data_IF_724205163119
#
_entry.id   IF_724205163119
#
_cell.length_a   1.000
_cell.length_b   1.000
_cell.length_c   1.000
_cell.angle_alpha   90.00
_cell.angle_beta   90.00
_cell.angle_gamma   90.00
#
_symmetry.space_group_name_H-M   'P 1'
#
loop_
_entity.id
_entity.type
_entity.pdbx_description
1 polymer ?
#
# COMPACT_ATOMS: atom_id res chain seq x y z
N UNK A 1 -14.42 34.92 -4.74
CA UNK A 1 -15.65 35.01 -3.91
C UNK A 1 -17.06 34.58 -4.81
N UNK A 2 -17.11 33.36 -4.83
CA UNK A 2 -18.08 31.85 -5.28
C UNK A 2 -19.06 31.12 -4.22
N UNK A 3 -18.71 31.40 -2.94
CA UNK A 3 -18.67 30.42 -2.27
C UNK A 3 -19.93 31.15 -1.35
N UNK A 4 -19.99 32.75 -1.72
CA UNK A 4 -21.44 33.37 -0.92
C UNK A 4 -22.51 33.53 -1.89
N UNK A 5 -22.60 33.04 -3.34
CA UNK A 5 -23.60 33.29 -4.04
C UNK A 5 -24.43 31.79 -4.15
N UNK A 6 -24.00 30.82 -3.45
CA UNK A 6 -24.52 29.87 -3.80
C UNK A 6 -26.30 29.35 -2.62
N UNK A 7 -26.12 30.06 -1.99
CA UNK A 7 -27.13 30.31 -0.52
C UNK A 7 -28.41 30.49 -0.98
N UNK A 8 -29.01 31.21 -2.20
CA UNK A 8 -30.13 31.93 -2.50
C UNK A 8 -31.20 31.17 -3.29
N UNK A 9 -30.66 30.39 -4.34
CA UNK A 9 -31.48 30.02 -5.24
C UNK A 9 -31.33 28.75 -5.91
N UNK A 10 -31.56 27.87 -5.47
CA UNK A 10 -31.73 26.13 -6.10
C UNK A 10 -31.85 25.54 -7.62
N UNK A 11 -32.40 26.72 -8.38
CA UNK A 11 -33.31 26.56 -9.74
C UNK A 11 -31.94 26.91 -10.51
N UNK A 12 -31.17 28.06 -10.81
CA UNK A 12 -30.46 28.42 -11.56
C UNK A 12 -28.99 28.05 -11.72
N UNK A 13 -28.40 26.75 -10.39
CA UNK A 13 -27.45 25.91 -10.18
C UNK A 13 -27.33 24.94 -11.44
N UNK A 14 -28.24 24.78 -12.10
CA UNK A 14 -28.46 23.67 -12.98
C UNK A 14 -27.64 23.89 -14.33
N UNK A 15 -27.71 24.82 -14.54
CA UNK A 15 -26.71 25.36 -15.97
C UNK A 15 -25.27 24.98 -15.94
N UNK A 16 -25.29 25.99 -14.89
CA UNK A 16 -23.55 25.94 -14.70
C UNK A 16 -23.28 25.09 -14.04
N UNK A 17 -23.72 24.08 -13.07
CA UNK A 17 -23.76 22.65 -12.56
C UNK A 17 -23.23 21.68 -14.03
N UNK A 18 -23.99 21.71 -14.95
CA UNK A 18 -23.97 20.88 -15.60
C UNK A 18 -22.31 21.25 -16.92
N UNK A 19 -22.03 22.18 -16.90
CA UNK A 19 -20.64 22.62 -17.74
C UNK A 19 -19.28 22.34 -16.39
N UNK A 20 -19.85 22.38 -15.54
CA UNK A 20 -18.62 22.55 -14.17
C UNK A 20 -18.48 20.58 -14.41
N UNK A 21 -19.15 19.84 -14.16
CA UNK A 21 -19.59 18.69 -13.48
C UNK A 21 -18.94 17.28 -14.77
N UNK A 22 -18.99 18.73 -16.20
CA UNK A 22 -18.08 18.12 -17.47
C UNK A 22 -16.66 17.79 -17.04
N UNK A 23 -16.21 18.35 -15.81
CA UNK A 23 -14.62 18.24 -15.69
C UNK A 23 -14.20 17.74 -14.20
N UNK A 24 -15.24 17.76 -13.31
CA UNK A 24 -14.99 17.33 -11.95
C UNK A 24 -15.99 16.41 -11.17
N UNK A 25 -15.40 15.75 -10.75
CA UNK A 25 -16.36 14.56 -9.87
C UNK A 25 -16.87 14.90 -8.79
N UNK A 26 -17.98 15.39 -8.72
CA UNK A 26 -18.57 16.03 -6.87
C UNK A 26 -20.15 14.46 -6.63
N UNK A 27 -19.78 14.08 -5.77
CA UNK A 27 -20.71 13.70 -5.29
C UNK A 27 -21.73 14.10 -4.06
N UNK A 28 -23.06 14.42 -4.62
CA UNK A 28 -23.87 14.80 -4.23
C UNK A 28 -24.98 13.69 -3.30
N UNK A 29 -25.37 14.23 -1.88
CA UNK A 29 -26.19 12.85 -1.30
C UNK A 29 -27.43 14.13 -0.71
N UNK A 30 -28.58 14.12 -1.13
CA UNK A 30 -29.45 14.74 -0.75
C UNK A 30 -31.07 13.67 -1.27
N UNK A 31 -32.05 13.56 0.03
CA UNK A 31 -32.98 12.86 0.34
C UNK A 31 -33.22 11.27 -0.60
N UNK A 32 -33.70 10.50 -0.23
CA UNK A 32 -33.72 9.14 -1.10
C UNK A 32 -35.09 9.46 -2.04
N UNK A 33 -35.86 10.46 -1.44
CA UNK A 33 -37.52 10.44 -2.60
C UNK A 33 -37.05 10.97 -3.73
N UNK A 34 -35.66 11.38 -4.28
CA UNK A 34 -35.91 12.01 -5.61
C UNK A 34 -34.60 11.22 -6.30
N UNK A 35 -33.90 10.13 -5.91
CA UNK A 35 -32.63 9.07 -6.20
C UNK A 35 -33.31 8.26 -7.31
N UNK A 36 -34.23 8.29 -7.76
CA UNK A 36 -34.56 7.09 -8.90
C UNK A 36 -34.79 8.19 -10.32
N UNK A 37 -34.97 9.66 -10.20
CA UNK A 37 -34.92 10.40 -11.94
C UNK A 37 -33.46 10.77 -12.07
N UNK A 38 -33.05 11.40 -10.53
CA UNK A 38 -31.04 11.92 -11.09
C UNK A 38 -30.31 10.28 -11.54
N UNK A 39 -30.57 9.07 -11.29
CA UNK A 39 -29.90 7.74 -11.62
C UNK A 39 -30.21 7.63 -13.01
N UNK A 40 -31.52 8.53 -13.60
CA UNK A 40 -31.39 8.17 -15.15
C UNK A 40 -30.33 9.13 -15.86
N UNK A 41 -29.66 9.84 -15.69
CA UNK A 41 -29.03 10.76 -16.77
C UNK A 41 -27.61 10.95 -16.17
N UNK A 42 -27.48 10.36 -14.78
CA UNK A 42 -25.74 9.95 -14.48
C UNK A 42 -25.38 8.79 -15.11
N UNK A 43 -26.24 7.63 -15.47
CA UNK A 43 -25.56 6.60 -16.08
C UNK A 43 -24.74 6.13 -16.79
N UNK A 44 -24.20 7.31 -17.83
CA UNK A 44 -23.00 7.22 -18.33
C UNK A 44 -21.70 7.16 -18.19
N UNK A 45 -21.81 8.19 -16.74
CA UNK A 45 -20.36 9.10 -16.57
C UNK A 45 -19.84 9.18 -14.94
N UNK A 46 -20.55 8.59 -14.13
CA UNK A 46 -20.61 8.44 -12.45
C UNK A 46 -20.21 7.10 -12.04
N UNK A 47 -18.84 7.26 -11.79
CA UNK A 47 -17.92 6.15 -11.45
C UNK A 47 -18.00 5.05 -10.00
N UNK A 48 -19.14 5.90 -9.31
CA UNK A 48 -19.26 5.07 -8.39
C UNK A 48 -20.37 5.37 -7.76
N UNK A 49 -21.89 4.79 -7.67
CA UNK A 49 -22.67 4.74 -6.57
C UNK A 49 -22.48 3.82 -5.35
N UNK A 50 -21.67 4.65 -4.25
CA UNK A 50 -21.63 4.31 -2.84
C UNK A 50 -23.24 4.06 -2.44
N UNK A 51 -23.26 3.02 -2.43
CA UNK A 51 -24.72 2.67 -1.57
C UNK A 51 -24.81 2.93 0.25
N UNK A 52 -25.34 3.78 0.21
CA UNK A 52 -24.74 4.35 1.88
C UNK A 52 -24.46 3.08 2.30
N UNK A 53 -22.81 3.37 3.38
CA UNK A 53 -22.36 2.58 4.18
C UNK A 53 -22.57 3.27 5.42
N UNK A 54 -22.99 3.41 6.18
CA UNK A 54 -23.51 4.38 7.57
C UNK A 54 -22.61 3.35 8.71
N UNK A 55 -21.44 3.90 9.33
CA UNK A 55 -20.61 5.83 8.70
C UNK A 55 -19.60 5.47 7.76
N UNK A 56 -19.81 6.16 6.84
CA UNK A 56 -18.94 6.64 5.66
C UNK A 56 -17.52 6.80 5.93
N UNK A 57 -16.79 5.31 4.95
CA UNK A 57 -15.86 5.10 5.20
C UNK A 57 -14.77 6.05 4.96
N UNK A 58 -13.44 6.28 5.88
CA UNK A 58 -12.58 7.70 6.42
C UNK A 58 -11.84 7.20 5.34
N UNK A 59 -11.99 8.39 4.77
CA UNK A 59 -11.07 9.06 3.42
C UNK A 59 -12.09 9.82 2.25
N UNK A 60 -13.08 9.38 2.38
CA UNK A 60 -14.16 9.84 1.50
C UNK A 60 -14.33 11.24 0.99
N UNK A 61 -14.01 12.29 2.42
CA UNK A 61 -13.18 13.56 2.07
C UNK A 61 -12.32 13.74 1.87
N UNK A 62 -11.60 13.41 1.71
CA UNK A 62 -9.95 13.39 0.93
C UNK A 62 -10.46 13.21 -0.26
N UNK A 63 -10.85 12.16 -1.10
CA UNK A 63 -11.12 11.93 -2.52
C UNK A 63 -12.11 13.49 -2.90
N UNK A 64 -13.21 13.30 -2.08
CA UNK A 64 -14.11 14.69 -2.61
C UNK A 64 -12.92 16.04 -2.60
N UNK A 65 -12.04 16.33 -1.41
CA UNK A 65 -11.19 17.28 -1.84
C UNK A 65 -10.62 17.62 -2.79
N UNK A 66 -9.75 16.03 -3.40
CA UNK A 66 -9.32 15.75 -4.37
C UNK A 66 -10.08 15.99 -5.78
N UNK A 67 -11.08 15.65 -5.71
CA UNK A 67 -11.75 16.35 -6.74
C UNK A 67 -12.36 17.78 -6.89
N UNK A 68 -12.45 18.51 -5.71
CA UNK A 68 -12.82 20.36 -5.44
C UNK A 68 -11.66 20.97 -6.38
N UNK A 69 -10.69 20.20 -6.25
CA UNK A 69 -9.51 21.32 -6.47
C UNK A 69 -9.13 20.85 -8.10
N UNK A 70 -9.96 19.79 -9.12
CA UNK A 70 -9.91 19.64 -10.18
C UNK A 70 -11.26 20.54 -10.91
N UNK A 71 -12.27 20.51 -9.84
CA UNK A 71 -13.46 21.31 -10.57
C UNK A 71 -13.35 22.77 -10.48
N UNK A 72 -12.37 23.33 -9.56
CA UNK A 72 -12.57 24.99 -9.52
C UNK A 72 -11.47 25.81 -10.41
N UNK A 73 -10.97 25.33 -11.45
CA UNK A 73 -10.50 25.61 -12.16
C UNK A 73 -9.14 26.94 -12.53
N UNK A 74 -9.04 26.78 -11.01
CA UNK A 74 -7.02 27.38 -11.26
C UNK A 74 -6.60 27.14 -11.29
N UNK A 75 -6.35 26.62 -12.64
CA UNK A 75 -5.37 26.31 -13.04
C UNK A 75 -3.55 27.27 -13.25
N UNK A 76 -3.65 28.27 -12.57
CA UNK A 76 -3.01 29.24 -12.41
C UNK A 76 -2.63 29.76 -10.90
N UNK A 77 -2.99 28.80 -9.75
CA UNK A 77 -2.78 28.66 -8.36
C UNK A 77 -2.86 27.45 -7.83
N UNK A 78 -2.74 26.23 -9.15
CA UNK A 78 -2.69 24.85 -8.69
C UNK A 78 -1.40 24.73 -7.89
N UNK A 79 -0.17 25.46 -8.46
CA UNK A 79 1.10 25.10 -8.47
C UNK A 79 1.63 25.09 -6.34
N UNK A 80 1.11 25.75 -6.12
CA UNK A 80 0.90 25.44 -4.21
C UNK A 80 0.71 24.89 -3.43
N UNK A 81 0.07 23.81 -3.75
CA UNK A 81 -0.40 22.55 -3.07
C UNK A 81 -0.45 21.57 -3.49
N UNK A 82 0.19 21.08 -4.82
CA UNK A 82 0.10 19.91 -5.01
C UNK A 82 1.44 19.13 -4.59
N UNK A 83 1.39 18.91 -3.45
CA UNK A 83 1.87 18.01 -2.43
C UNK A 83 1.32 16.59 -2.83
N UNK A 84 2.59 15.02 -2.77
CA UNK A 84 2.12 13.78 -3.03
C UNK A 84 0.91 13.36 -2.30
N UNK A 85 0.24 13.16 -3.16
CA UNK A 85 -0.91 12.00 -2.44
C UNK A 85 -0.78 10.80 -1.63
N UNK A 86 -0.79 10.96 -0.34
CA UNK A 86 -0.34 9.66 0.52
C UNK A 86 -2.27 9.21 0.89
N UNK A 87 -2.05 8.18 0.82
CA UNK A 87 -2.86 7.30 1.11
C UNK A 87 -3.12 7.35 2.55
N UNK A 88 -4.09 7.69 3.71
CA UNK A 88 -4.37 7.08 5.37
C UNK A 88 -5.43 6.94 5.57
N UNK A 89 -6.71 6.55 5.31
CA UNK A 89 -8.01 6.31 5.98
C UNK A 89 -8.25 5.47 7.24
N UNK A 90 -7.00 5.01 7.32
CA UNK A 90 -6.81 3.70 8.88
C UNK A 90 -6.61 4.65 9.89
N UNK A 91 -7.36 4.37 11.24
CA UNK A 91 -6.94 5.22 12.26
C UNK A 91 -5.21 4.94 12.69
N UNK A 92 -4.81 3.65 12.52
CA UNK A 92 -3.31 3.51 12.79
C UNK A 92 -2.49 4.33 11.53
N UNK A 93 -2.49 4.64 10.25
CA UNK A 93 -1.89 5.03 9.48
C UNK A 93 -2.43 6.79 9.59
N UNK A 94 -3.64 7.86 10.16
CA UNK A 94 -3.78 8.84 10.23
C UNK A 94 -2.62 9.48 11.57
N UNK A 95 -2.91 8.58 12.64
CA UNK A 95 -1.88 8.32 13.48
C UNK A 95 -0.25 8.67 13.36
N UNK A 96 -0.04 7.81 12.66
CA UNK A 96 1.77 7.95 11.67
C UNK A 96 1.84 8.85 10.87
N UNK A 97 0.81 9.69 10.11
CA UNK A 97 1.23 10.79 9.44
C UNK A 97 0.82 12.05 9.69
N UNK A 98 0.08 11.96 11.01
CA UNK A 98 0.04 12.53 12.21
C UNK A 98 2.08 13.03 12.93
N UNK A 99 1.99 12.44 13.51
CA UNK A 99 3.22 11.90 14.11
C UNK A 99 4.87 12.46 13.50
N UNK A 100 5.08 11.96 11.70
CA UNK A 100 5.85 12.57 10.48
C UNK A 100 5.31 13.41 10.50
N UNK A 101 4.41 14.34 10.56
CA UNK A 101 3.92 15.63 9.83
C UNK A 101 4.49 16.56 11.22
N UNK A 102 4.53 15.85 12.74
CA UNK A 102 4.62 16.81 13.65
C UNK A 102 6.44 16.83 13.43
N UNK A 103 7.18 15.35 13.12
CA UNK A 103 8.73 15.58 12.97
C UNK A 103 8.95 16.29 11.84
N UNK A 104 8.12 16.10 10.98
CA UNK A 104 8.65 17.33 9.72
C UNK A 104 9.08 18.74 9.81
N UNK A 105 8.54 19.15 11.05
CA UNK A 105 9.21 20.77 11.86
C UNK A 105 9.61 20.11 12.15
N UNK A 106 10.99 19.53 12.61
CA UNK A 106 12.27 19.64 13.54
C UNK A 106 13.07 19.21 12.84
N UNK A 107 14.77 19.40 12.66
CA UNK A 107 15.30 18.75 11.97
C UNK A 107 16.15 17.23 12.53
N UNK A 108 15.60 16.92 13.52
CA UNK A 108 15.92 15.14 14.11
C UNK A 108 15.91 14.67 13.29
N UNK A 109 16.58 13.33 12.98
CA UNK A 109 16.99 12.09 12.37
C UNK A 109 15.54 11.67 12.84
N UNK A 110 14.97 10.82 12.25
CA UNK A 110 13.98 9.76 12.20
C UNK A 110 13.92 8.53 11.66
N UNK A 111 13.82 7.38 11.83
CA UNK A 111 14.08 6.16 11.06
C UNK A 111 12.14 5.70 11.29
N UNK A 112 12.20 5.25 9.89
CA UNK A 112 10.92 4.61 9.32
C UNK A 112 11.25 3.32 9.31
N UNK A 113 10.29 2.21 10.21
CA UNK A 113 10.82 0.60 10.38
C UNK A 113 9.35 -0.41 9.67
N UNK A 114 9.00 -0.87 9.19
CA UNK A 114 8.20 -1.79 8.60
C UNK A 114 8.06 -2.53 7.55
N UNK A 115 7.57 -3.63 7.04
CA UNK A 115 7.57 -4.88 5.92
C UNK A 115 7.70 -4.31 4.78
N UNK A 116 8.42 -4.43 4.01
CA UNK A 116 8.88 -4.33 2.23
C UNK A 116 7.17 -3.78 2.01
N UNK A 117 7.57 -2.86 1.06
CA UNK A 117 6.11 -2.46 0.53
C UNK A 117 5.15 -1.80 1.36
N UNK A 118 5.05 -1.87 2.08
CA UNK A 118 4.53 -0.69 3.40
C UNK A 118 4.30 0.57 3.14
N UNK A 119 5.45 1.71 2.51
CA UNK A 119 4.98 3.12 1.63
C UNK A 119 6.06 3.63 2.41
N UNK A 120 7.10 3.33 3.20
CA UNK A 120 7.88 4.13 3.88
C UNK A 120 8.78 5.08 3.30
N UNK A 121 8.94 4.71 2.06
CA UNK A 121 9.52 6.15 0.74
C UNK A 121 8.47 7.04 0.77
N UNK A 122 7.35 6.78 0.35
CA UNK A 122 6.20 7.47 0.48
C UNK A 122 5.92 8.54 1.73
N UNK A 123 5.72 7.45 2.98
CA UNK A 123 6.29 9.09 4.22
C UNK A 123 6.67 9.34 4.32
N UNK A 124 8.25 9.19 4.32
CA UNK A 124 9.03 9.97 4.26
C UNK A 124 8.92 11.63 3.16
N UNK A 125 8.77 10.92 2.07
CA UNK A 125 8.50 12.23 0.91
C UNK A 125 7.29 13.09 1.67
N UNK A 126 5.89 12.36 1.83
CA UNK A 126 4.93 13.10 2.72
C UNK A 126 5.40 14.05 3.83
N UNK A 127 6.52 13.22 4.67
CA UNK A 127 7.06 14.04 5.57
C UNK A 127 7.81 15.68 5.30
N UNK A 128 8.83 15.05 4.56
CA UNK A 128 9.56 15.89 3.82
C UNK A 128 8.69 17.48 3.29
N UNK A 129 7.59 17.41 1.99
CA UNK A 129 6.72 17.53 1.47
C UNK A 129 5.46 18.61 2.27
N UNK A 130 5.53 18.55 4.06
CA UNK A 130 5.00 19.11 4.91
C UNK A 130 5.67 19.72 5.94
N UNK A 131 7.27 19.74 5.68
CA UNK A 131 7.74 19.84 6.40
C UNK A 131 8.46 21.08 6.13
N UNK A 132 9.22 21.82 7.33
CA UNK A 132 9.52 23.18 6.78
C UNK A 132 10.58 23.62 5.71
N UNK A 133 11.38 22.34 5.19
CA UNK A 133 12.42 22.02 4.37
C UNK A 133 11.79 21.71 2.52
N UNK A 134 10.05 21.76 2.87
CA UNK A 134 9.18 21.06 1.58
C UNK A 134 9.30 21.88 0.32
N UNK A 135 10.18 22.68 0.10
CA UNK A 135 10.98 23.73 -0.82
C UNK A 135 12.44 23.13 -1.19
N UNK A 136 13.02 22.50 -0.40
CA UNK A 136 14.00 22.16 -1.01
C UNK A 136 14.72 20.52 -1.47
N UNK A 137 15.68 20.22 -1.80
CA UNK A 137 15.60 18.92 -2.43
C UNK A 137 15.44 17.86 -1.57
N UNK A 138 14.77 16.96 -2.19
CA UNK A 138 14.75 15.46 -1.54
C UNK A 138 15.32 14.50 -2.42
N UNK A 139 16.35 13.58 -1.64
CA UNK A 139 17.51 13.00 -2.23
C UNK A 139 17.25 11.66 -1.87
N UNK A 140 17.03 10.32 -1.99
CA UNK A 140 16.83 9.41 -1.78
C UNK A 140 18.13 8.52 -2.37
N UNK A 141 18.67 7.65 -1.27
CA UNK A 141 19.90 7.30 -1.46
C UNK A 141 19.78 5.43 -1.08
N UNK A 142 20.05 4.46 -1.67
CA UNK A 142 20.12 3.19 -1.18
C UNK A 142 21.42 2.85 -1.19
N UNK A 143 22.47 3.04 0.07
CA UNK A 143 23.41 2.91 -0.03
C UNK A 143 24.07 1.23 0.12
N UNK A 144 23.11 0.01 0.12
CA UNK A 144 22.97 -0.92 -0.25
C UNK A 144 23.18 -1.55 -1.68
N UNK A 145 22.94 -0.31 -2.17
CA UNK A 145 23.05 -0.54 -3.97
C UNK A 145 24.65 -0.35 -4.51
N UNK A 146 25.29 -0.12 -3.42
CA UNK A 146 26.73 0.42 -4.25
C UNK A 146 27.79 -0.81 -3.97
N UNK A 147 28.42 -1.22 -5.48
CA UNK A 147 29.40 -2.36 -5.82
C UNK A 147 30.60 -2.34 -5.03
N UNK A 148 30.78 -1.41 -4.25
CA UNK A 148 31.88 -1.41 -3.58
C UNK A 148 32.30 -0.25 -2.50
N UNK A 149 32.98 -0.60 -1.50
CA UNK A 149 33.20 0.75 -0.72
C UNK A 149 33.51 2.10 -1.28
N UNK A 150 34.24 1.94 -2.66
CA UNK A 150 34.66 3.31 -3.12
C UNK A 150 33.21 4.30 -3.94
N UNK A 151 32.00 3.14 -4.43
CA UNK A 151 31.38 3.58 -5.41
C UNK A 151 30.06 3.84 -3.92
N UNK A 152 30.34 2.96 -2.33
CA UNK A 152 29.19 4.02 -1.35
C UNK A 152 29.72 5.31 -1.20
N UNK A 153 31.06 5.63 -1.20
CA UNK A 153 31.79 6.48 -0.76
C UNK A 153 30.90 7.91 -1.46
N UNK A 154 31.51 8.14 -2.93
CA UNK A 154 31.01 8.67 -4.14
C UNK A 154 29.07 8.87 -3.91
N UNK A 155 28.86 7.42 -3.82
CA UNK A 155 27.03 7.40 -3.74
C UNK A 155 26.26 8.20 -2.61
N UNK A 156 26.90 8.27 -1.79
CA UNK A 156 26.79 8.96 -0.44
C UNK A 156 27.44 10.45 -0.33
N UNK A 157 28.35 10.52 -0.69
CA UNK A 157 28.68 12.26 -0.83
C UNK A 157 27.48 12.73 -2.42
N UNK A 158 27.43 12.33 -3.12
CA UNK A 158 26.61 12.79 -4.25
C UNK A 158 25.34 13.12 -3.20
N UNK A 159 24.71 12.03 -2.66
CA UNK A 159 23.40 11.98 -2.22
C UNK A 159 23.19 13.29 -1.18
N UNK A 160 24.93 13.42 -0.72
CA UNK A 160 24.72 14.40 0.24
C UNK A 160 24.73 15.73 -0.27
N UNK A 161 25.28 16.04 -1.04
CA UNK A 161 25.82 17.12 -2.01
C UNK A 161 23.63 17.31 -2.50
N UNK A 162 23.95 16.86 -3.37
CA UNK A 162 22.24 16.84 -4.47
C UNK A 162 21.09 16.98 -2.90
N UNK A 163 21.59 16.42 -1.71
CA UNK A 163 20.28 16.91 -0.53
C UNK A 163 20.38 17.94 -0.20
N UNK A 164 21.76 19.12 -0.29
CA UNK A 164 22.72 20.06 0.38
C UNK A 164 21.52 20.31 1.94
N UNK A 165 20.70 21.61 2.32
CA UNK A 165 20.19 22.21 3.31
C UNK A 165 18.65 21.42 3.06
N UNK A 166 18.58 20.19 2.67
CA UNK A 166 17.32 19.79 1.90
C UNK A 166 16.54 17.98 3.04
N UNK A 167 16.11 17.26 2.07
CA UNK A 167 16.66 16.19 3.02
C UNK A 167 17.21 14.72 2.58
N UNK A 168 17.80 14.08 2.89
CA UNK A 168 18.36 12.61 2.22
C UNK A 168 17.79 11.63 3.17
N UNK A 169 17.45 10.85 2.47
CA UNK A 169 16.56 9.78 2.58
C UNK A 169 17.40 8.17 2.52
N UNK A 170 18.17 7.73 3.43
CA UNK A 170 18.83 6.65 3.58
C UNK A 170 17.94 5.03 3.50
N UNK A 171 17.48 4.81 2.47
CA UNK A 171 16.69 3.71 2.23
C UNK A 171 17.18 2.23 2.18
N UNK A 172 16.96 1.49 3.10
CA UNK A 172 17.15 -0.05 3.11
C UNK A 172 18.34 -0.30 4.44
N UNK A 173 18.47 0.80 5.39
CA UNK A 173 20.10 0.79 6.56
C UNK A 173 19.57 -0.63 7.02
N UNK A 174 19.05 -1.84 7.06
CA UNK A 174 19.11 -3.25 7.61
C UNK A 174 19.63 -3.95 6.48
N UNK A 175 20.03 -3.59 5.38
CA UNK A 175 20.59 -3.80 4.47
C UNK A 175 22.25 -3.71 4.55
N UNK A 176 22.61 -3.21 5.06
CA UNK A 176 24.02 -2.53 5.10
C UNK A 176 24.70 -3.84 5.49
N UNK A 177 25.93 -4.02 4.99
CA UNK A 177 27.30 -4.19 4.57
C UNK A 177 28.31 -3.74 6.28
N UNK A 178 28.94 -4.28 7.12
CA UNK A 178 29.70 -4.12 8.64
C UNK A 178 30.45 -2.31 7.87
N UNK A 179 31.25 -2.53 6.78
CA UNK A 179 31.83 -1.59 6.22
C UNK A 179 30.68 -0.40 5.73
N UNK A 180 29.52 -0.55 4.94
CA UNK A 180 28.97 0.46 4.55
C UNK A 180 27.99 1.12 6.22
N UNK A 181 27.96 0.01 6.97
CA UNK A 181 27.92 0.88 8.14
C UNK A 181 28.77 2.36 8.59
N UNK A 182 29.72 1.68 8.84
CA UNK A 182 30.74 2.37 9.34
C UNK A 182 30.21 3.71 8.54
N UNK A 183 30.66 3.95 6.95
CA UNK A 183 30.46 5.10 5.89
C UNK A 183 29.54 5.93 6.28
N UNK A 184 27.87 5.04 6.60
CA UNK A 184 26.92 5.69 6.67
C UNK A 184 27.01 6.45 8.28
N UNK A 185 27.66 5.69 9.31
CA UNK A 185 27.79 6.30 10.31
C UNK A 185 28.40 7.46 10.62
N UNK A 186 29.96 7.73 10.01
CA UNK A 186 30.48 8.81 9.77
C UNK A 186 29.95 9.90 8.53
N UNK A 187 29.07 9.71 7.63
CA UNK A 187 28.10 10.79 7.08
C UNK A 187 27.27 11.77 8.26
N UNK A 188 26.49 10.23 8.86
CA UNK A 188 25.34 10.89 10.00
C UNK A 188 26.26 11.93 11.13
N UNK A 189 27.31 11.79 11.37
CA UNK A 189 28.17 12.07 12.56
C UNK A 189 28.88 13.34 11.91
N UNK A 190 28.99 13.48 10.54
CA UNK A 190 29.16 14.95 9.87
C UNK A 190 28.12 15.98 10.06
N UNK A 191 28.97 17.22 10.39
CA UNK A 191 28.04 18.27 10.05
C UNK A 191 27.47 18.50 9.09
N UNK A 192 26.34 17.96 8.61
CA UNK A 192 25.72 18.21 7.43
C UNK A 192 23.91 19.31 7.97
N UNK A 193 23.95 19.91 6.65
CA UNK A 193 23.03 20.96 6.85
C UNK A 193 21.75 20.17 6.32
N UNK A 194 21.80 18.90 5.71
CA UNK A 194 20.77 17.87 5.67
C UNK A 194 20.03 17.19 6.49
N UNK A 195 18.73 17.00 6.48
CA UNK A 195 18.23 16.08 7.47
C UNK A 195 18.00 14.57 7.25
N UNK A 196 18.61 13.87 7.88
CA UNK A 196 18.23 12.52 7.60
C UNK A 196 17.31 11.54 8.03
N UNK A 197 16.25 10.68 6.91
CA UNK A 197 15.73 9.46 7.15
C UNK A 197 16.05 8.44 6.95
N UNK A 198 16.30 7.78 7.64
CA UNK A 198 16.36 6.13 7.58
C UNK A 198 14.90 4.93 6.96
N UNK A 199 15.26 4.34 6.21
CA UNK A 199 14.06 3.55 6.11
C UNK A 199 14.82 1.82 6.95
N UNK A 200 14.22 1.16 7.33
CA UNK A 200 14.31 -0.63 7.51
C UNK A 200 13.32 -1.09 7.74
N UNK A 201 13.80 -2.64 7.70
CA UNK A 201 12.58 -3.25 7.86
C UNK A 201 13.01 -3.84 9.58
N UNK A 202 11.55 -4.97 10.21
CA UNK A 202 11.78 -4.92 11.25
C UNK A 202 12.49 -5.45 12.15
N UNK A 203 13.23 -6.51 11.12
CA UNK A 203 14.59 -7.32 11.67
C UNK A 203 15.78 -6.59 12.32
N UNK A 204 15.80 -5.12 11.58
CA UNK A 204 17.22 -4.47 11.95
C UNK A 204 17.11 -4.17 13.56
N UNK A 205 16.05 -4.11 14.57
CA UNK A 205 16.17 -4.27 15.57
C UNK A 205 16.71 -5.44 16.72
N UNK A 206 16.80 -6.70 15.56
CA UNK A 206 17.63 -7.96 16.42
C UNK A 206 18.55 -8.01 15.76
N UNK A 207 18.94 -7.26 14.60
CA UNK A 207 20.07 -7.53 14.11
C UNK A 207 21.11 -6.59 14.78
N UNK A 208 20.77 -5.36 15.33
CA UNK A 208 21.50 -4.41 16.33
C UNK A 208 21.13 -5.51 17.59
N UNK A 209 20.78 -5.91 18.24
CA UNK A 209 20.65 -6.90 19.58
C UNK A 209 21.77 -8.07 19.00
N UNK A 210 21.49 -8.29 17.93
CA UNK A 210 22.82 -9.56 17.71
C UNK A 210 24.58 -8.91 17.30
N UNK A 211 23.99 -7.56 17.52
CA UNK A 211 25.63 -7.09 16.98
C UNK A 211 25.87 -6.93 15.48
N UNK A 212 25.06 -7.92 14.53
CA UNK A 212 25.19 -7.70 13.13
C UNK A 212 25.14 -6.49 12.54
N UNK A 213 23.95 -5.29 13.09
CA UNK A 213 23.78 -3.82 12.61
C UNK A 213 24.42 -2.64 14.35
N UNK A 214 25.29 -1.94 14.01
CA UNK A 214 25.86 -1.28 14.51
C UNK A 214 25.40 -0.19 15.10
N UNK A 215 25.18 -0.99 17.26
CA UNK A 215 24.57 0.17 18.27
C UNK A 215 24.65 1.55 17.55
N UNK A 216 25.56 2.06 17.96
CA UNK A 216 25.77 3.62 17.35
C UNK A 216 25.28 3.67 16.07
N UNK A 217 25.13 3.48 15.38
CA UNK A 217 24.75 3.89 14.06
C UNK A 217 23.07 3.63 14.52
N UNK A 218 22.72 2.54 14.57
CA UNK A 218 21.14 2.24 15.79
C UNK A 218 20.67 3.54 15.61
N UNK A 219 21.34 4.04 17.18
CA UNK A 219 20.60 5.05 17.82
C UNK A 219 20.97 6.67 17.46
N UNK A 220 21.86 6.80 16.67
CA UNK A 220 22.05 8.00 15.84
C UNK A 220 20.51 7.75 15.04
N UNK A 221 20.26 7.13 14.22
CA UNK A 221 19.20 6.99 12.84
C UNK A 221 17.90 6.90 13.63
N UNK A 222 17.91 6.24 14.76
CA UNK A 222 16.67 5.85 15.79
C UNK A 222 16.40 7.12 16.60
N UNK A 223 16.93 8.17 16.59
CA UNK A 223 16.30 9.29 17.29
C UNK A 223 14.87 9.73 17.53
N UNK A 224 14.21 9.20 16.83
CA UNK A 224 12.80 8.96 16.70
C UNK A 224 12.62 8.10 15.87
N UNK A 225 11.70 6.44 16.08
CA UNK A 225 11.38 5.91 15.39
C UNK A 225 9.99 5.81 15.13
N UNK A 226 9.44 5.14 13.92
CA UNK A 226 7.93 5.34 13.63
C UNK A 226 7.84 3.89 12.70
N UNK A 227 7.05 3.33 12.76
CA UNK A 227 6.75 1.77 13.03
C UNK A 227 5.58 2.19 11.87
N UNK A 228 6.16 1.35 10.78
CA UNK A 228 4.98 1.39 9.62
C UNK A 228 4.22 0.12 9.64
N UNK A 229 2.90 -0.34 9.49
CA UNK A 229 2.23 -1.42 9.61
C UNK A 229 1.89 -2.09 8.86
N UNK A 230 2.05 -3.15 8.74
CA UNK A 230 2.10 -3.47 7.28
C UNK A 230 0.19 -3.65 6.20
N UNK A 231 0.15 -3.81 5.39
CA UNK A 231 -1.54 -3.51 5.07
C UNK A 231 -2.40 -4.49 5.39
N UNK A 232 -2.22 -5.13 6.00
CA UNK A 232 -3.24 -6.44 6.27
C UNK A 232 -3.49 -5.51 7.85
N UNK A 233 -2.97 -5.00 8.85
CA UNK A 233 -3.14 -4.35 9.84
C UNK A 233 -4.13 -2.90 9.68
N UNK A 234 -4.06 -2.62 8.70
CA UNK A 234 -4.22 -1.43 7.96
C UNK A 234 -5.62 -1.41 6.67
N UNK A 235 -6.32 -2.42 7.28
CA UNK A 235 -7.08 -3.26 6.02
C UNK A 235 -8.36 -1.81 5.70
N UNK A 236 -8.19 -0.59 6.36
CA UNK A 236 -9.32 0.57 5.74
C UNK A 236 -8.88 1.27 4.74
N UNK A 237 -7.59 1.11 4.27
CA UNK A 237 -6.90 1.49 3.37
C UNK A 237 -6.74 1.24 2.49
N UNK A 238 -7.25 -0.28 2.52
CA UNK A 238 -7.33 -1.05 1.17
C UNK A 238 -8.71 -0.58 0.00
N UNK A 239 -9.49 -0.30 0.64
CA UNK A 239 -10.47 0.48 -0.55
C UNK A 239 -10.12 1.33 -1.18
N UNK A 240 -9.40 2.36 -0.96
CA UNK A 240 -9.23 3.32 -1.19
C UNK A 240 -7.67 3.50 -2.16
N UNK A 241 -6.64 2.46 -1.71
CA UNK A 241 -5.28 2.35 -2.37
C UNK A 241 -6.30 1.24 -3.53
N UNK A 242 -7.42 0.31 -3.76
CA UNK A 242 -7.60 -0.49 -4.62
C UNK A 242 -8.12 0.58 -5.40
N UNK A 243 -9.00 1.50 -5.51
CA UNK A 243 -9.36 2.06 -6.26
C UNK A 243 -8.84 3.03 -7.22
N UNK A 244 -7.75 3.65 -6.61
CA UNK A 244 -6.71 4.28 -7.08
C UNK A 244 -5.65 3.77 -7.73
N UNK A 245 -5.53 2.81 -7.83
CA UNK A 245 -4.76 2.01 -8.25
C UNK A 245 -5.24 0.88 -9.71
N UNK A 246 -6.69 0.95 -9.15
CA UNK A 246 -7.18 0.30 -10.60
C UNK A 246 -7.92 1.55 -11.86
N UNK A 247 -7.78 3.06 -11.18
CA UNK A 247 -8.24 4.17 -11.95
C UNK A 247 -6.71 4.63 -12.76
N UNK A 248 -5.49 4.65 -11.88
CA UNK A 248 -4.20 4.36 -12.65
C UNK A 248 -3.92 3.57 -13.78
N UNK A 249 -4.49 2.55 -13.24
CA UNK A 249 -4.01 1.30 -14.27
C UNK A 249 -5.34 1.65 -15.65
N UNK A 250 -6.26 1.75 -15.48
CA UNK A 250 -7.15 2.13 -16.58
C UNK A 250 -6.77 3.46 -17.10
N UNK A 251 -6.70 4.50 -16.64
CA UNK A 251 -6.06 5.68 -17.56
C UNK A 251 -4.72 5.54 -18.15
N UNK A 252 -3.66 4.30 -17.55
CA UNK A 252 -2.39 4.46 -18.53
C UNK A 252 -2.67 3.51 -19.68
N UNK A 253 -3.98 2.43 -19.49
CA UNK A 253 -3.80 1.64 -20.44
C UNK A 253 -4.82 1.96 -21.66
N UNK A 254 -5.82 3.07 -21.66
CA UNK A 254 -6.80 3.75 -22.11
C UNK A 254 -8.36 2.42 -22.29
N UNK A 255 -8.15 2.30 -20.79
CA UNK A 255 -9.38 1.51 -20.43
C UNK A 255 -10.50 2.14 -19.81
N UNK A 256 -11.79 1.68 -20.25
CA UNK A 256 -13.10 1.90 -19.20
C UNK A 256 -13.11 2.20 -18.13
N UNK A 257 -13.27 3.11 -17.04
CA UNK A 257 -13.87 2.79 -15.88
C UNK A 257 -14.47 1.22 -15.43
N UNK A 258 -13.96 0.90 -14.25
CA UNK A 258 -14.00 -0.45 -13.29
C UNK A 258 -14.52 -0.15 -11.95
N UNK A 259 -15.58 -0.95 -11.86
CA UNK A 259 -15.80 -0.91 -10.85
C UNK A 259 -15.57 -2.51 -9.33
N UNK A 260 -15.25 -2.49 -8.33
CA UNK A 260 -15.05 -3.45 -7.26
C UNK A 260 -17.05 -3.93 -6.92
N UNK A 261 -16.72 -5.03 -6.89
CA UNK A 261 -18.05 -5.78 -6.36
C UNK A 261 -17.48 -5.80 -4.69
N UNK A 262 -18.87 -5.60 -4.37
CA UNK A 262 -18.95 -5.64 -2.75
C UNK A 262 -18.29 -6.85 -1.90
N UNK A 263 -18.40 -7.82 -2.71
CA UNK A 263 -18.01 -8.92 -2.02
C UNK A 263 -16.77 -8.83 -1.93
N UNK A 264 -16.56 -8.83 -3.75
CA UNK A 264 -14.77 -8.68 -4.11
C UNK A 264 -13.88 -7.56 -2.73
N UNK A 265 -14.30 -6.72 -2.42
CA UNK A 265 -13.97 -5.10 -1.75
C UNK A 265 -13.68 -5.72 -0.31
N UNK A 266 -14.72 -6.22 0.09
CA UNK A 266 -14.55 -6.89 1.18
C UNK A 266 -13.63 -8.10 1.38
N UNK A 267 -13.47 -9.25 0.35
CA UNK A 267 -12.12 -10.11 0.41
C UNK A 267 -10.79 -9.37 0.39
N UNK A 268 -10.34 -8.20 -0.67
CA UNK A 268 -9.27 -7.68 -0.59
C UNK A 268 -9.47 -6.56 0.80
N UNK A 269 -10.31 -6.47 1.87
CA UNK A 269 -9.84 -5.55 2.66
C UNK A 269 -9.53 -6.96 3.43
N UNK A 270 -10.13 -7.77 3.67
CA UNK A 270 -9.02 -9.00 4.74
C UNK A 270 -8.54 -9.82 3.94
N UNK A 271 -7.52 -9.56 3.23
CA UNK A 271 -6.84 -10.06 2.79
C UNK A 271 -5.33 -10.23 3.49
N UNK A 272 -4.32 -11.15 3.27
CA UNK A 272 -3.05 -10.84 4.26
C UNK A 272 -1.57 -9.82 3.25
N UNK A 273 -2.00 -10.29 1.99
CA UNK A 273 -1.12 -9.14 1.31
C UNK A 273 0.49 -9.10 1.51
N UNK A 274 0.93 -10.19 1.54
CA UNK A 274 2.08 -10.36 2.43
C UNK A 274 3.42 -9.21 1.39
N UNK A 275 2.90 -9.08 0.29
CA UNK A 275 4.03 -8.20 -0.77
C UNK A 275 3.17 -6.66 -0.47
N UNK A 276 2.48 -6.55 0.54
CA UNK A 276 1.52 -4.99 1.33
C UNK A 276 1.05 -4.57 -0.47
N UNK A 277 1.41 -3.10 -0.68
CA UNK A 277 1.25 -2.37 -1.53
C UNK A 277 1.20 -2.31 -2.40
N UNK A 278 2.75 -2.55 -2.98
CA UNK A 278 2.93 -3.17 -4.49
C UNK A 278 2.10 -4.20 -4.96
N UNK A 279 2.06 -5.43 -3.80
CA UNK A 279 1.08 -6.67 -4.42
C UNK A 279 -0.25 -5.93 -4.93
N UNK A 280 -0.91 -5.12 -3.94
CA UNK A 280 -2.51 -4.85 -4.22
C UNK A 280 -2.77 -3.98 -5.52
N UNK A 281 -1.29 -3.39 -5.67
CA UNK A 281 -1.60 -2.36 -6.94
C UNK A 281 -0.51 -3.65 -8.32
N UNK A 282 -0.12 -4.29 -8.09
CA UNK A 282 -0.27 -5.73 -9.09
C UNK A 282 -1.16 -6.12 -9.77
N UNK A 283 -1.99 -6.57 -8.73
CA UNK A 283 -3.43 -7.21 -8.33
C UNK A 283 -4.75 -6.15 -9.24
N UNK A 284 -4.13 -4.99 -8.95
CA UNK A 284 -5.61 -4.02 -9.61
C UNK A 284 -4.87 -3.50 -10.57
N UNK A 285 -3.82 -3.45 -11.17
CA UNK A 285 -2.90 -3.42 -12.89
C UNK A 285 -3.65 -4.67 -13.58
N UNK A 286 -3.05 -5.91 -13.11
CA UNK A 286 -4.10 -7.34 -13.60
C UNK A 286 -5.76 -7.00 -13.78
N UNK A 287 -6.52 -6.57 -12.62
CA UNK A 287 -7.84 -6.55 -12.56
C UNK A 287 -8.17 -5.75 -13.86
N UNK A 288 -7.60 -4.79 -14.06
CA UNK A 288 -7.66 -3.35 -15.24
C UNK A 288 -8.21 -3.75 -16.74
N UNK A 289 -7.47 -5.23 -17.04
CA UNK A 289 -7.41 -5.99 -18.23
C UNK A 289 -8.16 -6.61 -18.21
N UNK A 290 -9.29 -7.03 -17.29
CA UNK A 290 -10.53 -8.15 -17.45
C UNK A 290 -11.58 -7.16 -18.07
N UNK A 291 -11.85 -7.97 -19.19
CA UNK A 291 -12.95 -7.40 -19.81
C UNK A 291 -14.79 -7.46 -19.45
N UNK A 292 -14.37 -6.91 -17.96
CA UNK A 292 -16.12 -6.82 -17.30
C UNK A 292 -16.07 -5.71 -16.54
N UNK A 293 -17.30 -4.59 -16.71
CA UNK A 293 -17.31 -3.47 -16.24
C UNK A 293 -17.35 -3.72 -14.49
N UNK A 294 -18.01 -4.55 -13.81
CA UNK A 294 -17.99 -5.05 -12.10
C UNK A 294 -16.92 -6.57 -11.70
N UNK A 295 -16.06 -6.13 -11.12
CA UNK A 295 -15.33 -7.17 -10.66
C UNK A 295 -15.41 -7.96 -9.98
N UNK A 296 -15.73 -9.14 -10.10
CA UNK A 296 -16.30 -10.44 -8.65
C UNK A 296 -15.04 -10.74 -8.29
N UNK A 297 -15.22 -11.77 -7.30
CA UNK A 297 -14.31 -12.31 -6.60
C UNK A 297 -13.28 -12.66 -6.86
N UNK A 298 -13.69 -13.63 -7.81
CA UNK A 298 -12.80 -14.57 -8.83
C UNK A 298 -12.07 -13.80 -9.77
N UNK A 299 -12.37 -12.43 -10.14
CA UNK A 299 -11.53 -11.79 -10.98
C UNK A 299 -10.30 -11.76 -9.69
N UNK A 300 -10.42 -11.67 -8.77
CA UNK A 300 -8.73 -11.47 -8.19
C UNK A 300 -8.53 -12.91 -7.12
N UNK A 301 -9.00 -13.80 -7.96
CA UNK A 301 -8.23 -15.20 -7.35
C UNK A 301 -8.70 -16.26 -5.99
N UNK A 302 -9.96 -14.89 -5.54
CA UNK A 302 -11.06 -15.14 -4.11
C UNK A 302 -11.38 -16.54 -4.50
N UNK A 303 -11.92 -16.93 -3.92
CA UNK A 303 -12.30 -18.39 -3.83
C UNK A 303 -13.87 -17.76 -3.12
N UNK A 304 -15.27 -17.58 -4.03
CA UNK A 304 -15.94 -17.20 -2.72
C UNK A 304 -15.86 -18.10 -1.57
N UNK A 305 -15.85 -17.21 -0.40
CA UNK A 305 -16.25 -18.13 0.79
C UNK A 305 -17.65 -19.05 0.85
N UNK A 306 -17.57 -19.91 1.00
CA UNK A 306 -18.83 -20.92 0.44
C UNK A 306 -19.80 -20.35 1.46
N UNK A 307 -20.65 -19.69 0.93
CA UNK A 307 -21.73 -19.42 1.62
C UNK A 307 -22.99 -19.76 1.28
N UNK A 308 -22.96 -21.46 0.30
CA UNK A 308 -22.84 -22.49 1.04
C UNK A 308 -22.12 -22.84 2.74
N UNK A 309 -22.84 -22.55 3.21
CA UNK A 309 -22.96 -23.59 4.42
C UNK A 309 -22.38 -24.50 4.18
N UNK A 310 -20.91 -24.99 4.03
CA UNK A 310 -20.68 -26.60 5.00
C UNK A 310 -21.40 -26.10 6.41
N UNK A 311 -22.60 -26.16 7.02
CA UNK A 311 -22.46 -26.30 8.10
C UNK A 311 -21.79 -27.58 8.27
N UNK A 312 -20.59 -27.30 9.19
CA UNK A 312 -19.71 -28.14 9.84
C UNK A 312 -20.96 -29.51 10.15
N UNK A 313 -20.37 -30.30 9.06
CA UNK A 313 -21.71 -31.29 8.52
C UNK A 313 -20.77 -33.08 9.95
N UNK A 314 -21.53 -32.58 10.42
CA UNK A 314 -20.41 -33.53 11.71
C UNK A 314 -19.15 -32.86 13.01
N UNK A 315 -19.63 -33.38 14.12
CA UNK A 315 -18.66 -32.36 14.41
C UNK A 315 -16.72 -32.87 14.02
N UNK A 316 -16.66 -32.59 13.21
CA UNK A 316 -14.79 -33.13 12.72
C UNK A 316 -14.14 -32.87 13.74
N UNK A 317 -13.38 -33.28 14.21
CA UNK A 317 -12.19 -32.90 15.77
C UNK A 317 -11.15 -32.12 15.12
N UNK A 318 -10.78 -30.96 16.13
CA UNK A 318 -10.40 -30.22 15.71
C UNK A 318 -9.21 -30.15 14.87
N UNK A 319 -8.49 -31.49 15.34
CA UNK A 319 -7.60 -32.09 14.59
C UNK A 319 -7.59 -32.62 13.13
N UNK A 320 -8.80 -32.79 12.44
CA UNK A 320 -8.81 -33.00 11.10
C UNK A 320 -9.53 -31.46 10.94
N UNK A 321 -10.17 -31.12 10.93
CA UNK A 321 -10.27 -29.26 10.68
C UNK A 321 -9.02 -28.63 10.59
N UNK A 322 -7.99 -28.99 11.66
CA UNK A 322 -6.45 -28.30 11.39
C UNK A 322 -5.79 -28.77 10.53
N UNK A 323 -5.80 -30.01 10.28
CA UNK A 323 -5.56 -30.44 8.92
C UNK A 323 -5.83 -30.22 7.29
N UNK A 324 -7.03 -30.53 7.43
CA UNK A 324 -7.69 -29.26 6.14
C UNK A 324 -6.84 -27.97 6.02
N UNK A 325 -7.29 -27.30 6.58
CA UNK A 325 -6.85 -26.22 6.60
C UNK A 325 -4.91 -25.70 6.26
N UNK A 326 -4.41 -26.50 7.31
CA UNK A 326 -2.95 -26.40 7.17
C UNK A 326 -2.76 -27.37 5.49
N UNK A 327 -3.43 -27.97 5.44
CA UNK A 327 -2.74 -28.73 3.30
C UNK A 327 -3.65 -27.66 2.84
N UNK A 328 -4.60 -26.70 2.88
CA UNK A 328 -4.90 -25.81 2.18
C UNK A 328 -3.90 -24.61 1.69
N UNK A 329 -3.09 -24.13 3.12
CA UNK A 329 -2.31 -23.40 3.23
C UNK A 329 -0.80 -23.81 2.44
N UNK A 330 -0.75 -24.91 2.78
CA UNK A 330 0.92 -25.64 2.16
C UNK A 330 0.80 -25.68 0.70
N UNK A 331 -0.70 -26.12 -0.08
CA UNK A 331 -0.49 -26.09 -1.24
C UNK A 331 -0.30 -24.58 -1.86
N UNK A 332 -1.21 -23.42 -1.39
CA UNK A 332 -1.04 -22.42 -2.21
C UNK A 332 0.26 -21.86 -1.53
N UNK A 333 1.17 -22.03 -0.67
CA UNK A 333 2.54 -21.55 -0.11
C UNK A 333 3.42 -22.05 -1.20
N UNK A 334 3.02 -23.32 -1.54
CA UNK A 334 4.08 -23.85 -2.43
C UNK A 334 4.01 -23.52 -3.63
N UNK A 335 2.78 -23.22 -4.87
CA UNK A 335 2.24 -22.89 -5.63
C UNK A 335 3.04 -21.25 -6.30
N UNK A 336 2.45 -20.47 -4.45
CA UNK A 336 3.10 -19.17 -4.75
C UNK A 336 4.79 -18.63 -5.22
N UNK A 337 5.48 -19.73 -4.02
CA UNK A 337 7.01 -19.79 -4.10
C UNK A 337 7.44 -20.14 -4.93
N UNK A 338 7.37 -21.24 -5.85
CA UNK A 338 7.65 -21.85 -7.00
C UNK A 338 7.33 -20.81 -8.02
N UNK A 339 6.14 -20.22 -7.87
CA UNK A 339 5.43 -19.18 -9.30
C UNK A 339 6.72 -18.23 -9.41
N UNK A 340 6.73 -17.59 -8.31
CA UNK A 340 7.84 -16.77 -7.74
C UNK A 340 9.45 -16.65 -8.76
N UNK A 341 9.41 -17.84 -7.98
CA UNK A 341 11.15 -18.51 -7.95
C UNK A 341 11.38 -18.99 -9.38
N UNK A 342 10.47 -18.82 -10.57
CA UNK A 342 10.61 -19.68 -11.98
C UNK A 342 10.20 -21.16 -12.18
N UNK A 343 9.64 -21.49 -11.11
CA UNK A 343 10.50 -23.22 -10.71
C UNK A 343 11.55 -23.69 -10.34
N UNK A 344 12.61 -22.98 -9.90
CA UNK A 344 13.57 -23.14 -9.35
C UNK A 344 13.51 -23.26 -7.85
N UNK A 345 13.61 -24.73 -8.26
CA UNK A 345 13.09 -25.39 -6.30
C UNK A 345 14.31 -24.91 -5.26
N UNK A 346 15.70 -24.53 -5.52
CA UNK A 346 16.28 -24.39 -4.80
C UNK A 346 16.10 -22.97 -4.28
N UNK A 347 15.86 -21.63 -5.24
CA UNK A 347 15.39 -20.94 -5.03
C UNK A 347 13.97 -20.24 -4.51
N UNK A 348 13.39 -21.52 -4.79
CA UNK A 348 11.81 -21.46 -4.01
C UNK A 348 12.50 -22.09 -2.47
N UNK A 349 13.17 -22.77 -2.17
CA UNK A 349 13.93 -23.39 -0.99
C UNK A 349 14.47 -22.20 0.00
N UNK A 350 14.92 -21.21 -0.46
CA UNK A 350 16.22 -20.15 0.26
C UNK A 350 14.94 -19.00 0.29
N UNK A 351 13.85 -18.85 -0.63
CA UNK A 351 12.76 -17.74 -0.22
C UNK A 351 11.55 -18.29 0.98
N UNK A 352 11.61 -20.03 1.05
CA UNK A 352 11.21 -20.34 2.32
C UNK A 352 11.83 -20.70 3.55
N UNK A 353 12.82 -20.00 3.72
CA UNK A 353 13.77 -20.42 4.58
C UNK A 353 14.22 -21.84 5.12
N UNK A 354 13.73 -22.79 3.91
CA UNK A 354 14.15 -24.21 4.56
C UNK A 354 15.11 -24.58 3.34
N UNK A 355 15.87 -25.35 3.66
CA UNK A 355 16.67 -26.41 2.84
C UNK A 355 16.06 -26.94 2.20
N UNK A 356 16.50 -26.81 0.67
CA UNK A 356 16.61 -27.96 -0.77
C UNK A 356 15.51 -28.95 -0.37
N UNK A 357 15.81 -30.14 0.84
CA UNK A 357 15.44 -31.32 0.53
C UNK A 357 14.16 -31.29 1.97
N UNK A 358 13.48 -30.32 2.99
CA UNK A 358 12.61 -30.34 3.70
C UNK A 358 11.46 -29.44 2.60
N UNK A 359 11.67 -28.46 1.75
CA UNK A 359 10.78 -27.56 0.42
C UNK A 359 10.53 -28.76 0.09
N UNK A 360 11.37 -29.60 -0.71
CA UNK A 360 11.04 -30.95 -1.20
C UNK A 360 10.01 -32.20 -0.77
N UNK A 361 10.01 -32.39 0.43
CA UNK A 361 9.04 -32.67 1.20
C UNK A 361 7.96 -32.15 1.19
N UNK A 362 7.63 -30.36 1.81
CA UNK A 362 6.63 -29.99 1.71
C UNK A 362 6.10 -29.90 0.37
N UNK A 363 6.73 -29.84 -0.60
CA UNK A 363 6.14 -30.18 -2.15
C UNK A 363 5.45 -31.39 -2.37
N UNK A 364 6.21 -32.28 -2.20
CA UNK A 364 5.26 -33.93 -1.96
C UNK A 364 4.23 -33.93 -0.48
N UNK A 365 4.31 -32.98 0.29
CA UNK A 365 2.86 -33.37 0.78
C UNK A 365 2.11 -32.57 -0.04
N UNK A 366 1.77 -31.35 0.02
CA UNK A 366 1.42 -30.41 -1.21
C UNK A 366 0.60 -31.06 -2.56
N UNK A 367 1.39 -31.52 -3.25
CA UNK A 367 1.04 -32.29 -3.71
C UNK A 367 0.62 -33.68 -3.92
N UNK A 368 0.68 -34.60 -2.79
CA UNK A 368 0.55 -36.19 -2.80
C UNK A 368 -0.84 -35.97 -1.81
N UNK A 369 -1.88 -35.50 -1.39
CA UNK A 369 -3.17 -35.47 -0.78
C UNK A 369 -4.06 -35.67 -1.73
N UNK A 370 -4.09 -34.93 -3.09
CA UNK A 370 -5.00 -34.96 -4.19
C UNK A 370 -5.39 -35.46 -4.97
N UNK A 371 -5.29 -36.86 -4.88
CA UNK A 371 -5.84 -37.85 -5.12
C UNK A 371 -5.68 -39.00 -4.65
N UNK A 372 -7.12 -38.81 -3.58
CA UNK A 372 -7.69 -40.07 -3.55
C UNK A 372 -9.65 -40.24 -3.13
N UNK A 373 -10.47 -40.15 -4.16
CA UNK A 373 -11.52 -40.34 -3.94
C UNK A 373 -12.24 -41.39 -4.13
N UNK A 374 -11.67 -42.75 -3.92
CA UNK A 374 -12.57 -44.26 -4.05
C UNK A 374 -11.20 -45.19 -3.64
N UNK A 375 -11.93 -45.46 -2.16
CA UNK A 375 -11.63 -47.08 -2.09
C UNK A 375 -11.28 -47.21 -0.60
N UNK A 376 -12.21 -47.44 0.30
CA UNK A 376 -12.64 -48.61 1.26
C UNK A 376 -13.73 -48.33 2.40
N UNK A 377 -15.07 -48.80 1.21
CA UNK A 377 -16.26 -49.17 1.96
C UNK A 377 -15.93 -50.51 1.99
N UNK A 378 -15.85 -51.30 2.73
CA UNK A 378 -16.04 -53.33 3.00
C UNK A 378 -16.17 -53.68 2.25
N UNK A 379 -14.90 -55.02 2.56
CA UNK A 379 -15.56 -56.13 2.74
C UNK A 379 -14.72 -56.56 4.16
#
# INVERSE_FOLDING_TARGET
MLGGRLLRDPTEATDTLGELLARAVVVVLADPSQAEDAARDVRDRAFALIERVDPPPPGLALLVRSAANVADGSAASASTLAGPTFIASSRAMQAIVGRVTTLASSDAPFLLIGPEGTGKRSLARLAHARGSRASRPFVVVRPSDAADARALEVLLADGLDAAGAGTLVLDRVDALSPGAQTAVLELVRGASSARFVATALPAVRAAERAGEFSTELYYRLARTIVDVPPLAERADDVPVLAYTFLREAADRYGLPAKRISAEALRSLKHSPFPGNVPELRTLMEQAATIPRDVLALGDFGFERPNSARRKLESPTSYVAARRVELESFERRYVEAVLSFAGGNITRAAEIAGMDRANFRRLMKRAKGRAGDPATRTKA
#
